data_IF_294371395258
#
_entry.id   IF_294371395258
#
_cell.length_a   1.000
_cell.length_b   1.000
_cell.length_c   1.000
_cell.angle_alpha   90.00
_cell.angle_beta   90.00
_cell.angle_gamma   90.00
#
_symmetry.space_group_name_H-M   'P 1'
#
loop_
_entity.id
_entity.type
_entity.pdbx_description
1 polymer ?
#
# COMPACT_ATOMS: atom_id res chain seq x y z
N UNK A 1 6.36 -16.21 -12.11
CA UNK A 1 7.63 -15.24 -11.40
C UNK A 1 7.05 -13.94 -11.50
N UNK A 2 5.77 -13.28 -10.20
CA UNK A 2 5.33 -11.87 -10.40
C UNK A 2 5.03 -11.12 -11.27
N UNK A 3 4.40 -11.43 -12.50
CA UNK A 3 3.97 -10.54 -13.54
C UNK A 3 3.25 -9.01 -13.23
N UNK A 4 2.71 -9.08 -12.29
CA UNK A 4 2.14 -7.80 -11.86
C UNK A 4 3.18 -6.51 -11.10
N UNK A 5 3.98 -6.84 -10.37
CA UNK A 5 5.08 -6.11 -10.10
C UNK A 5 6.14 -5.41 -10.95
N UNK A 6 6.54 -6.06 -12.10
CA UNK A 6 7.11 -6.02 -13.24
C UNK A 6 6.13 -4.90 -14.11
N UNK A 7 4.97 -5.20 -14.29
CA UNK A 7 4.02 -4.59 -14.75
C UNK A 7 3.65 -3.33 -14.36
N UNK A 8 3.75 -2.89 -13.30
CA UNK A 8 3.43 -2.03 -12.41
C UNK A 8 4.88 -0.79 -12.10
N UNK A 9 6.01 -1.79 -12.57
CA UNK A 9 7.01 -0.63 -12.19
C UNK A 9 7.19 0.49 -13.68
N UNK A 10 6.70 -1.04 -14.76
CA UNK A 10 7.18 0.13 -16.06
C UNK A 10 5.70 1.13 -16.31
N UNK A 11 4.72 0.67 -15.57
CA UNK A 11 3.47 1.64 -15.69
C UNK A 11 3.77 2.68 -15.22
N UNK A 12 4.07 2.93 -14.01
CA UNK A 12 4.77 4.28 -13.30
C UNK A 12 5.77 4.49 -13.08
N UNK A 13 6.68 4.27 -14.02
CA UNK A 13 8.43 4.59 -14.54
C UNK A 13 8.86 4.38 -13.32
N UNK A 14 9.22 3.07 -12.88
CA UNK A 14 10.04 3.07 -11.66
C UNK A 14 11.08 2.92 -11.78
N UNK A 15 12.60 3.83 -11.80
CA UNK A 15 13.56 3.89 -12.15
C UNK A 15 14.85 3.01 -11.29
N UNK A 16 15.80 2.18 -11.37
CA UNK A 16 16.21 1.78 -10.91
C UNK A 16 15.45 0.65 -9.71
N UNK A 17 14.43 -0.05 -10.02
CA UNK A 17 13.14 -1.23 -9.59
C UNK A 17 14.00 -1.97 -8.95
N UNK A 18 13.86 -2.32 -7.28
CA UNK A 18 14.50 -3.13 -6.67
C UNK A 18 13.36 -4.43 -6.85
N UNK A 19 12.67 -4.42 -7.51
CA UNK A 19 11.31 -5.45 -7.66
C UNK A 19 11.64 -7.09 -8.00
N UNK A 20 12.97 -7.27 -8.25
CA UNK A 20 13.14 -8.80 -8.57
C UNK A 20 13.73 -9.37 -7.76
N UNK A 21 14.37 -7.90 -6.48
CA UNK A 21 15.30 -8.53 -5.35
C UNK A 21 14.34 -8.46 -3.89
N UNK A 22 12.87 -8.04 -3.95
CA UNK A 22 12.09 -7.27 -2.92
C UNK A 22 11.55 -8.56 -2.61
N UNK A 23 11.64 -9.01 -1.14
CA UNK A 23 10.40 -10.36 -1.05
C UNK A 23 9.70 -9.12 -0.09
N UNK A 24 7.92 -9.65 -0.38
CA UNK A 24 6.60 -8.92 0.01
C UNK A 24 6.35 -9.79 1.30
N UNK A 25 6.21 -9.62 2.47
CA UNK A 25 5.90 -10.25 3.34
C UNK A 25 4.42 -10.11 3.96
N UNK A 26 3.48 -10.33 4.18
CA UNK A 26 2.02 -10.56 4.33
C UNK A 26 2.22 -10.49 6.58
N UNK A 27 1.93 -9.59 7.00
CA UNK A 27 2.15 -9.60 8.40
C UNK A 27 1.09 -10.07 9.17
N UNK A 28 -0.26 -10.71 8.17
CA UNK A 28 -1.33 -10.81 8.95
C UNK A 28 -2.08 -10.36 10.11
N UNK A 29 -1.56 -8.60 9.77
CA UNK A 29 -2.14 -7.54 11.03
C UNK A 29 -1.66 -6.36 11.27
N UNK A 30 -1.82 -5.12 11.37
CA UNK A 30 -0.73 -4.69 12.04
C UNK A 30 -0.16 -4.84 13.55
N UNK A 31 -0.59 -5.24 14.27
CA UNK A 31 -0.04 -5.71 15.42
C UNK A 31 1.45 -6.30 15.42
N UNK A 32 1.32 -7.23 14.55
CA UNK A 32 2.92 -8.26 13.94
C UNK A 32 3.78 -7.41 12.90
N UNK A 33 3.09 -6.27 12.44
CA UNK A 33 4.28 -5.65 11.84
C UNK A 33 5.55 -5.05 12.85
N UNK A 34 4.95 -4.87 13.79
CA UNK A 34 5.45 -4.40 15.35
C UNK A 34 7.20 -5.67 15.42
N UNK A 35 6.25 -6.41 15.81
CA UNK A 35 7.25 -7.67 15.91
C UNK A 35 8.47 -7.76 14.77
N UNK A 36 7.52 -7.92 13.90
CA UNK A 36 8.85 -8.28 12.15
C UNK A 36 9.72 -7.11 12.61
N UNK A 37 9.10 -5.94 12.23
CA UNK A 37 10.16 -4.66 12.22
C UNK A 37 11.53 -4.70 13.22
N UNK A 38 11.03 -5.31 14.84
CA UNK A 38 12.15 -5.48 15.91
C UNK A 38 13.43 -6.17 15.45
N UNK A 39 12.54 -7.24 14.84
CA UNK A 39 13.67 -8.23 14.35
C UNK A 39 14.84 -8.12 13.22
N UNK A 40 14.14 -7.49 12.04
CA UNK A 40 14.06 -6.78 11.09
C UNK A 40 15.92 -5.80 11.43
N UNK A 41 15.05 -5.28 12.23
CA UNK A 41 16.66 -4.10 13.41
C UNK A 41 17.23 -4.64 13.39
N UNK A 42 17.37 -6.05 14.39
CA UNK A 42 18.50 -6.38 14.94
C UNK A 42 19.30 -7.12 14.25
N UNK A 43 18.66 -7.86 13.30
CA UNK A 43 19.70 -8.13 12.22
C UNK A 43 19.88 -7.68 10.96
N UNK A 44 19.72 -6.12 11.33
CA UNK A 44 20.28 -5.26 10.26
C UNK A 44 19.70 -5.72 9.13
N UNK A 45 18.26 -6.27 8.58
CA UNK A 45 18.46 -6.39 6.95
C UNK A 45 17.29 -5.05 6.68
N UNK A 46 17.64 -4.65 5.51
CA UNK A 46 16.70 -3.10 4.85
C UNK A 46 15.28 -4.09 4.96
N UNK A 47 14.16 -3.00 5.48
CA UNK A 47 12.73 -3.13 4.63
C UNK A 47 12.16 -1.92 5.00
N UNK A 48 10.77 -1.96 4.35
CA UNK A 48 9.95 -1.23 4.21
C UNK A 48 8.58 -1.81 4.62
N UNK A 49 8.18 -0.71 5.24
CA UNK A 49 6.55 -1.10 5.86
C UNK A 49 5.52 -0.57 5.02
N UNK A 50 4.49 -0.61 4.75
CA UNK A 50 3.21 -0.14 3.61
C UNK A 50 2.02 -0.60 4.91
N UNK A 51 0.87 0.36 5.48
CA UNK A 51 -0.31 -0.03 6.26
C UNK A 51 -1.12 0.72 6.26
N UNK A 52 -2.23 1.44 6.10
CA UNK A 52 -3.27 1.64 6.63
C UNK A 52 -3.62 2.99 7.77
N UNK A 53 -4.23 3.65 7.59
CA UNK A 53 -4.44 4.79 8.54
C UNK A 53 -5.30 4.28 9.60
N UNK A 54 -6.05 3.47 8.90
CA UNK A 54 -7.58 3.42 9.64
C UNK A 54 -7.92 4.52 10.54
N UNK A 55 -8.19 5.54 9.64
CA UNK A 55 -9.16 7.00 10.38
C UNK A 55 -10.64 6.64 10.15
N UNK A 56 -10.93 5.48 9.74
CA UNK A 56 -12.65 5.78 9.17
C UNK A 56 -13.29 5.48 10.51
N UNK A 57 -14.26 6.06 10.72
CA UNK A 57 -15.28 6.59 11.67
C UNK A 57 -14.22 7.01 12.98
N UNK A 58 -13.49 7.60 12.83
CA UNK A 58 -12.45 8.55 14.07
C UNK A 58 -12.80 10.06 13.74
N UNK A 59 -12.64 11.01 14.65
CA UNK A 59 -12.75 12.27 14.57
C UNK A 59 -11.47 12.25 13.84
N UNK A 60 -11.34 13.46 12.46
CA UNK A 60 -10.26 13.03 11.62
C UNK A 60 -9.21 13.95 12.38
N UNK A 61 -9.67 14.93 13.32
CA UNK A 61 -8.93 16.33 14.05
C UNK A 61 -8.31 15.55 15.14
N UNK A 62 -9.22 14.91 16.22
CA UNK A 62 -9.25 14.02 17.32
C UNK A 62 -9.54 12.75 17.44
N UNK A 63 -8.76 11.97 16.69
CA UNK A 63 -9.00 10.34 16.71
C UNK A 63 -8.85 9.75 18.18
N UNK A 64 -10.11 9.24 18.50
CA UNK A 64 -9.98 8.25 20.23
C UNK A 64 -10.75 7.39 19.51
N UNK A 65 -9.70 6.25 19.47
CA UNK A 65 -10.11 5.12 19.05
C UNK A 65 -10.79 4.21 20.44
N UNK A 66 -12.53 3.56 20.43
CA UNK A 66 -12.62 3.36 22.13
C UNK A 66 -11.75 1.88 22.63
N UNK A 67 -11.21 1.23 21.65
CA UNK A 67 -10.31 0.08 21.86
C UNK A 67 -8.59 0.26 21.66
N UNK A 68 -8.20 0.24 23.22
CA UNK A 68 -6.32 -0.01 23.08
C UNK A 68 -6.04 -0.71 21.89
N UNK A 69 -6.49 -1.68 21.48
CA UNK A 69 -6.19 -2.95 20.29
C UNK A 69 -6.58 -2.51 18.77
N UNK A 70 -7.39 -0.94 18.81
CA UNK A 70 -8.12 -0.29 17.50
C UNK A 70 -6.59 -0.27 16.93
N UNK A 71 -6.54 -0.40 15.24
CA UNK A 71 -5.69 -0.47 14.36
C UNK A 71 -4.87 1.11 14.02
N UNK A 72 -5.95 2.04 14.23
CA UNK A 72 -5.19 3.33 14.22
C UNK A 72 -4.15 3.07 15.61
N UNK A 73 -4.57 2.78 16.25
CA UNK A 73 -3.27 2.80 17.35
C UNK A 73 -1.82 2.20 17.15
N UNK A 74 -2.23 0.93 16.62
CA UNK A 74 -0.85 0.14 15.87
C UNK A 74 0.23 1.39 15.55
N UNK A 75 -0.14 2.31 14.42
CA UNK A 75 0.44 3.11 13.89
C UNK A 75 1.61 3.95 14.60
N UNK A 76 1.43 4.36 16.07
CA UNK A 76 2.39 4.95 16.56
C UNK A 76 3.35 3.82 17.49
N UNK A 77 3.06 3.00 17.35
CA UNK A 77 3.68 1.38 17.96
C UNK A 77 4.48 1.05 16.53
N UNK A 78 4.48 0.80 15.38
CA UNK A 78 4.76 0.71 14.06
C UNK A 78 6.01 1.53 13.71
N UNK A 79 5.09 3.56 14.20
CA UNK A 79 6.67 4.08 13.81
C UNK A 79 7.84 4.55 14.94
N UNK A 80 7.16 3.89 15.66
CA UNK A 80 8.38 3.68 16.90
C UNK A 80 9.28 2.39 16.52
N UNK A 81 8.83 1.09 16.51
CA UNK A 81 9.38 -0.22 15.94
C UNK A 81 10.40 -0.01 15.01
N UNK A 82 9.53 0.73 13.55
CA UNK A 82 10.62 1.13 12.81
C UNK A 82 11.78 2.33 12.88
N UNK A 83 10.91 2.94 13.69
CA UNK A 83 12.42 4.68 14.22
C UNK A 83 12.74 4.88 12.77
N UNK A 84 12.52 4.73 11.84
CA UNK A 84 12.98 5.63 10.34
C UNK A 84 11.71 5.91 9.38
N UNK A 85 11.59 7.06 9.75
CA UNK A 85 10.00 7.49 8.65
C UNK A 85 10.22 7.29 7.53
N UNK A 86 11.00 7.41 6.82
CA UNK A 86 11.64 6.77 5.56
C UNK A 86 11.15 5.39 4.99
N UNK A 87 11.31 4.29 5.80
CA UNK A 87 10.74 3.39 5.94
C UNK A 87 9.36 3.27 5.74
N UNK A 88 8.63 3.87 6.27
CA UNK A 88 7.31 3.77 6.63
C UNK A 88 6.28 4.64 5.37
N UNK A 89 5.58 3.82 5.00
CA UNK A 89 4.22 4.46 3.63
C UNK A 89 3.22 4.39 3.99
N UNK A 90 2.56 5.32 4.63
CA UNK A 90 0.98 5.21 5.60
C UNK A 90 -0.06 5.33 4.55
N UNK A 91 -0.92 4.35 3.82
CA UNK A 91 -1.72 4.95 3.18
C UNK A 91 -2.82 5.58 3.87
N UNK A 92 -3.99 6.73 3.41
CA UNK A 92 -3.95 7.64 3.82
C UNK A 92 -5.29 7.24 4.13
N UNK A 93 -5.94 6.18 3.76
CA UNK A 93 -7.26 5.46 5.28
C UNK A 93 -6.93 4.07 4.63
N UNK A 94 -7.33 3.36 3.40
CA UNK A 94 -7.16 1.87 3.13
C UNK A 94 -6.51 1.95 1.79
N UNK A 95 -6.15 0.59 2.14
CA UNK A 95 -5.46 0.42 0.37
C UNK A 95 -6.81 0.31 -0.93
N UNK A 96 -7.95 -0.63 -0.16
CA UNK A 96 -9.27 -0.09 -0.79
C UNK A 96 -9.69 1.09 -1.31
N UNK A 97 -9.16 2.16 -0.72
CA UNK A 97 -9.78 3.73 -1.22
C UNK A 97 -8.47 4.08 -2.66
N UNK A 98 -7.73 3.39 -2.90
CA UNK A 98 -6.49 3.58 -4.17
C UNK A 98 -6.75 2.79 -5.13
N UNK A 99 -8.00 1.46 -4.73
CA UNK A 99 -7.92 0.42 -5.82
C UNK A 99 -9.20 0.81 -6.15
N UNK A 100 -10.34 1.76 -5.40
CA UNK A 100 -11.58 2.28 -6.33
C UNK A 100 -11.80 3.20 -5.87
N UNK A 101 -11.45 4.22 -6.68
CA UNK A 101 -11.27 6.29 -5.88
C UNK A 101 -12.81 6.34 -6.26
N UNK A 102 -13.57 5.49 -7.15
CA UNK A 102 -14.93 6.04 -7.49
C UNK A 102 -16.17 5.60 -6.25
N UNK A 103 -15.47 4.58 -5.23
CA UNK A 103 -16.33 3.63 -4.60
C UNK A 103 -16.19 2.37 -4.38
N UNK A 104 -15.96 1.98 -2.82
CA UNK A 104 -15.62 0.66 -2.36
C UNK A 104 -16.87 -0.44 -2.72
N UNK A 105 -16.02 -1.24 -3.16
CA UNK A 105 -17.13 -2.39 -3.34
C UNK A 105 -17.55 -2.44 -2.08
N UNK A 106 -18.65 -3.35 -1.33
CA UNK A 106 -19.51 -3.42 -0.38
C UNK A 106 -18.64 -4.91 0.00
N UNK A 107 -18.57 -4.69 1.41
CA UNK A 107 -18.36 -6.04 2.27
C UNK A 107 -18.69 -7.24 2.06
N UNK A 108 -16.97 -7.97 1.73
CA UNK A 108 -17.44 -9.28 0.78
C UNK A 108 -16.25 -9.78 1.62
N UNK A 109 -15.86 -11.20 2.13
CA UNK A 109 -15.21 -12.47 2.22
C UNK A 109 -13.97 -12.29 1.13
N UNK A 110 -14.82 -12.06 0.33
CA UNK A 110 -13.44 -12.23 -1.17
C UNK A 110 -13.06 -11.23 -1.26
N UNK A 111 -12.39 -9.91 -0.44
CA UNK A 111 -11.90 -8.84 -0.25
C UNK A 111 -10.46 -8.87 -1.07
N UNK A 112 -9.37 -9.63 -0.78
CA UNK A 112 -8.46 -10.19 -1.54
C UNK A 112 -8.23 -10.51 -2.87
N UNK A 113 -9.12 -11.56 -3.37
CA UNK A 113 -9.48 -11.66 -4.42
C UNK A 113 -9.91 -10.23 -5.72
N UNK A 114 -11.08 -9.89 -4.71
CA UNK A 114 -11.83 -8.48 -5.65
C UNK A 114 -10.37 -7.40 -5.80
N UNK A 115 -9.50 -7.32 -4.78
CA UNK A 115 -8.47 -6.57 -5.02
C UNK A 115 -7.45 -6.29 -6.20
N UNK A 116 -7.05 -7.88 -6.04
CA UNK A 116 -6.23 -8.58 -7.08
C UNK A 116 -7.00 -8.25 -8.75
N UNK A 117 -7.85 -8.88 -8.52
CA UNK A 117 -9.41 -8.25 -10.06
C UNK A 117 -9.29 -7.07 -10.33
N UNK A 118 -9.23 -6.05 -9.10
CA UNK A 118 -9.55 -4.68 -9.77
C UNK A 118 -7.80 -4.46 -10.27
N UNK A 119 -6.76 -4.81 -9.70
CA UNK A 119 -5.53 -4.02 -9.63
C UNK A 119 -5.08 -4.39 -11.40
N UNK A 120 -5.67 -5.65 -11.62
CA UNK A 120 -5.40 -6.41 -13.31
C UNK A 120 -6.40 -5.27 -14.02
N UNK A 121 -7.58 -4.67 -13.53
CA UNK A 121 -8.39 -3.76 -14.66
C UNK A 121 -7.57 -2.68 -14.60
N UNK A 122 -6.93 -2.13 -13.79
CA UNK A 122 -6.16 -0.84 -13.93
C UNK A 122 -5.04 -1.05 -14.47
N UNK A 123 -4.23 -2.34 -14.63
CA UNK A 123 -3.14 -2.56 -15.27
C UNK A 123 -3.43 -2.56 -17.03
N UNK A 124 -4.16 -3.57 -17.26
CA UNK A 124 -4.92 -3.50 -18.50
C UNK A 124 -5.87 -2.04 -19.43
N UNK A 125 -6.57 -1.20 -17.99
CA UNK A 125 -6.86 -0.01 -18.98
C UNK A 125 -5.72 0.92 -19.09
N UNK A 126 -4.75 1.53 -18.33
CA UNK A 126 -3.43 1.92 -18.45
C UNK A 126 -2.64 1.10 -19.47
N UNK A 127 -2.39 -0.30 -20.15
CA UNK A 127 -1.82 -0.40 -20.53
C UNK A 127 -2.35 -0.14 -22.35
N UNK A 128 -3.76 -0.68 -22.57
CA UNK A 128 -4.79 -0.31 -23.35
C UNK A 128 -4.94 1.44 -23.88
N UNK A 129 -4.91 2.13 -23.45
CA UNK A 129 -4.67 3.57 -23.58
C UNK A 129 -3.96 3.62 -24.39
N UNK A 130 -4.08 4.04 -25.72
CA UNK A 130 -3.04 4.65 -26.53
C UNK A 130 -2.99 6.17 -27.28
N UNK A 131 -4.14 7.07 -26.66
CA UNK A 131 -4.30 8.25 -26.63
C UNK A 131 -3.57 8.85 -25.10
N UNK A 132 -2.30 9.47 -25.69
CA UNK A 132 -0.89 9.77 -24.61
C UNK A 132 -2.10 11.18 -23.30
N UNK A 133 -2.75 12.15 -23.90
CA UNK A 133 -4.09 12.78 -23.45
C UNK A 133 -4.55 12.10 -21.91
N UNK A 134 -5.51 10.88 -22.51
CA UNK A 134 -6.31 10.22 -21.63
C UNK A 134 -5.26 8.80 -20.92
N UNK A 135 -4.04 8.70 -21.47
CA UNK A 135 -3.29 7.60 -20.64
C UNK A 135 -2.49 8.76 -19.23
N UNK A 136 -2.25 9.98 -19.35
CA UNK A 136 -1.75 10.76 -18.66
C UNK A 136 -3.08 11.30 -17.32
N UNK A 137 -4.56 11.29 -17.68
CA UNK A 137 -5.25 11.29 -17.11
C UNK A 137 -5.39 9.66 -16.16
N UNK A 138 -5.38 8.65 -16.31
CA UNK A 138 -5.53 7.23 -16.24
C UNK A 138 -4.54 7.46 -15.59
N UNK A 139 -3.11 7.65 -15.56
CA UNK A 139 -2.23 8.18 -14.71
C UNK A 139 -1.90 8.72 -13.08
N UNK A 140 -2.77 9.89 -13.39
CA UNK A 140 -3.22 10.86 -12.18
C UNK A 140 -4.54 9.99 -11.78
N UNK A 141 -5.30 9.41 -11.91
CA UNK A 141 -6.17 8.99 -11.77
C UNK A 141 -6.14 8.06 -10.00
N UNK A 142 -4.64 7.28 -10.77
CA UNK A 142 -4.02 5.78 -9.51
C UNK A 142 -2.49 6.09 -9.55
N UNK A 143 -3.07 7.27 -9.26
CA UNK A 143 -1.09 7.83 -9.03
C UNK A 143 -0.73 7.65 -7.45
N UNK A 144 -1.66 7.50 -6.71
CA UNK A 144 -1.33 7.13 -5.27
C UNK A 144 -0.73 5.55 -5.22
N UNK A 145 -1.23 4.67 -6.59
CA UNK A 145 -1.13 3.26 -6.34
C UNK A 145 0.22 3.94 -6.72
N UNK A 146 1.01 4.25 -7.76
CA UNK A 146 2.37 4.70 -8.03
C UNK A 146 2.97 4.97 -7.18
N UNK A 147 2.66 5.86 -6.25
CA UNK A 147 3.55 6.26 -5.31
C UNK A 147 3.91 5.20 -4.07
N UNK A 148 3.01 4.41 -3.75
CA UNK A 148 2.88 3.04 -3.20
C UNK A 148 4.50 2.19 -4.18
N UNK A 149 3.64 1.40 -5.51
CA UNK A 149 4.61 1.00 -6.08
C UNK A 149 6.42 1.43 -6.24
N UNK A 150 6.22 3.41 -6.26
CA UNK A 150 7.77 3.47 -5.90
C UNK A 150 8.31 3.59 -4.65
N UNK A 151 7.91 3.69 -3.61
CA UNK A 151 8.26 3.48 -2.38
C UNK A 151 8.09 1.83 -2.17
N UNK A 152 7.45 1.11 -2.17
CA UNK A 152 7.56 -0.02 -2.02
C UNK A 152 9.31 -1.13 -2.56
N UNK A 153 9.57 -0.56 -3.91
CA UNK A 153 10.76 -0.61 -5.16
C UNK A 153 11.41 0.33 -5.16
N UNK A 154 11.78 1.33 -4.50
CA UNK A 154 12.55 2.29 -4.42
C UNK A 154 13.69 3.23 -3.42
#
# INVERSE_FOLDING_TARGET
MFSEAKKLVDIFSVVNSLHKETTVVSCGGKWTITAIAKVMNELSLPYKVIHDRDLKNLDSNNPQPESAIHPYNANKVISNAVGNAANIFVVADTMEDILWPEGRPNHSSDKPYKAWVELKKIIKSIEGENDPANKAILLAKYQKLGDIVRFAYN
#
